data_IF_518361045697
#
_entry.id   IF_518361045697
#
_cell.length_a   1.000
_cell.length_b   1.000
_cell.length_c   1.000
_cell.angle_alpha   90.00
_cell.angle_beta   90.00
_cell.angle_gamma   90.00
#
_symmetry.space_group_name_H-M   'P 1'
#
loop_
_entity.id
_entity.type
_entity.pdbx_description
1 polymer ?
#
# COMPACT_ATOMS: atom_id res chain seq x y z
N UNK A 1 38.85 7.47 -7.79
CA UNK A 1 38.15 7.49 -6.95
C UNK A 1 36.50 8.01 -6.64
N UNK A 2 35.55 6.83 -6.85
CA UNK A 2 34.24 6.91 -7.08
C UNK A 2 34.01 7.19 -5.95
N UNK A 3 33.28 8.27 -5.32
CA UNK A 3 32.63 8.23 -3.75
C UNK A 3 31.02 7.86 -4.39
N UNK A 4 30.70 6.85 -3.75
CA UNK A 4 29.53 6.50 -3.87
C UNK A 4 28.51 8.04 -2.94
N UNK A 5 27.83 8.24 -3.96
CA UNK A 5 26.65 9.82 -3.10
C UNK A 5 26.09 9.19 -2.68
N UNK A 6 25.45 9.56 -1.03
CA UNK A 6 24.39 9.23 -0.73
C UNK A 6 22.98 9.65 -1.70
N UNK A 7 23.11 9.93 -3.14
CA UNK A 7 22.22 10.57 -3.80
C UNK A 7 21.71 9.01 -4.75
N UNK A 8 22.65 7.81 -4.56
CA UNK A 8 22.17 6.92 -5.41
C UNK A 8 20.54 6.17 -4.71
N UNK A 9 19.78 5.60 -5.32
CA UNK A 9 18.63 5.36 -5.21
C UNK A 9 17.79 5.68 -4.28
N UNK A 10 17.41 7.50 -4.29
CA UNK A 10 16.35 8.72 -3.82
C UNK A 10 15.00 8.07 -3.44
N UNK A 11 14.70 7.55 -4.95
CA UNK A 11 13.17 7.13 -5.08
C UNK A 11 12.81 6.21 -4.20
N UNK A 12 13.31 5.91 -3.02
CA UNK A 12 12.91 5.36 -2.22
C UNK A 12 12.40 5.81 -1.11
N UNK A 13 12.45 7.60 -1.01
CA UNK A 13 11.95 8.15 0.06
C UNK A 13 10.79 8.81 -0.17
N UNK A 14 10.23 8.70 -1.79
CA UNK A 14 8.96 8.80 -1.57
C UNK A 14 8.01 7.41 -1.78
N UNK A 15 8.27 6.07 -1.52
CA UNK A 15 7.47 5.00 -1.34
C UNK A 15 7.72 4.55 -0.68
N UNK A 16 8.90 4.73 0.74
CA UNK A 16 9.06 4.03 1.86
C UNK A 16 9.55 5.13 3.33
N UNK A 17 8.96 4.87 4.13
CA UNK A 17 8.91 5.51 5.52
C UNK A 17 10.69 5.09 5.87
N UNK A 18 11.69 5.55 5.15
CA UNK A 18 12.92 5.26 5.77
C UNK A 18 13.84 5.79 7.05
N UNK A 19 12.55 6.70 7.71
CA UNK A 19 13.45 7.18 9.11
C UNK A 19 12.95 6.16 9.75
N UNK A 20 11.79 6.02 10.08
CA UNK A 20 11.14 4.95 10.99
C UNK A 20 12.20 3.24 10.33
N UNK A 21 12.19 3.09 9.64
CA UNK A 21 12.62 1.81 9.06
C UNK A 21 14.24 2.07 8.91
N UNK A 22 14.88 3.39 9.59
CA UNK A 22 16.94 3.36 9.98
C UNK A 22 16.63 3.27 11.03
N UNK A 23 15.53 3.75 12.20
CA UNK A 23 15.51 4.02 13.54
C UNK A 23 15.75 2.34 14.40
N UNK A 24 13.93 1.55 13.75
CA UNK A 24 13.87 0.33 14.07
C UNK A 24 15.79 -0.50 13.65
N UNK A 25 15.84 -0.93 12.33
CA UNK A 25 17.25 -1.19 12.36
C UNK A 25 18.25 -1.00 13.05
N UNK A 26 18.55 0.22 13.24
CA UNK A 26 19.64 0.90 14.59
C UNK A 26 18.84 -0.11 15.86
N UNK A 27 17.92 0.32 15.66
CA UNK A 27 17.34 -0.20 17.58
C UNK A 27 17.93 -2.08 17.08
N UNK A 28 17.73 -2.63 16.87
CA UNK A 28 17.77 -4.08 16.31
C UNK A 28 19.15 -4.19 16.17
N UNK A 29 19.91 -3.67 15.51
CA UNK A 29 21.41 -3.63 15.16
C UNK A 29 22.41 -2.98 16.46
N UNK A 30 21.87 -2.31 17.54
CA UNK A 30 21.96 -2.08 18.66
C UNK A 30 23.77 -0.93 18.32
N UNK A 31 23.94 -0.54 17.22
CA UNK A 31 24.66 0.45 16.48
C UNK A 31 24.05 1.05 15.08
N UNK A 32 24.36 2.43 14.81
CA UNK A 32 23.86 2.95 13.68
C UNK A 32 24.04 2.78 12.21
N UNK A 33 22.97 2.10 11.72
CA UNK A 33 23.01 1.85 10.09
C UNK A 33 24.42 2.62 9.39
N UNK A 34 25.10 2.21 8.45
CA UNK A 34 26.09 2.37 8.01
C UNK A 34 25.55 3.40 6.67
N UNK A 35 26.40 4.25 6.21
CA UNK A 35 25.85 4.96 4.74
C UNK A 35 25.59 3.57 3.81
N UNK A 36 26.77 2.86 3.58
CA UNK A 36 26.77 1.81 2.68
C UNK A 36 25.44 1.24 2.93
N UNK A 37 25.03 0.18 4.29
CA UNK A 37 23.48 -0.14 4.35
C UNK A 37 22.45 0.52 4.12
N UNK A 38 22.20 1.47 4.50
CA UNK A 38 21.41 2.66 4.34
C UNK A 38 21.68 2.43 2.53
N UNK A 39 22.15 2.58 1.90
CA UNK A 39 22.01 2.60 -0.15
C UNK A 39 22.03 1.30 -0.38
N UNK A 40 21.98 -0.09 -0.08
CA UNK A 40 21.92 -1.10 -0.43
C UNK A 40 20.70 -1.44 -0.05
N UNK A 41 20.04 -0.73 0.92
CA UNK A 41 18.32 -0.97 1.30
C UNK A 41 17.84 -0.22 0.52
N UNK A 42 18.22 1.24 0.12
CA UNK A 42 17.44 1.70 -0.87
C UNK A 42 17.14 1.40 -2.01
N UNK A 43 18.60 0.76 -2.12
CA UNK A 43 18.42 -0.34 -4.06
C UNK A 43 17.17 -1.26 -3.80
N UNK A 44 17.12 -2.39 -3.28
CA UNK A 44 16.27 -3.00 -2.97
C UNK A 44 15.12 -2.91 -2.66
N UNK A 45 14.49 -1.55 -2.01
CA UNK A 45 13.48 -1.44 -1.77
C UNK A 45 12.88 -0.10 -3.32
N UNK A 46 13.66 0.14 -4.40
CA UNK A 46 13.57 0.79 -5.20
C UNK A 46 13.09 -0.29 -6.75
N UNK A 47 13.76 -1.59 -5.98
CA UNK A 47 12.89 -2.62 -6.90
C UNK A 47 14.46 -3.25 -7.67
N UNK A 48 15.76 -2.61 -7.14
CA UNK A 48 16.95 -3.33 -7.76
C UNK A 48 17.51 -4.89 -7.50
N UNK A 49 17.48 -5.45 -8.06
CA UNK A 49 17.99 -7.00 -7.48
C UNK A 49 19.37 -6.49 -6.64
N UNK A 50 20.03 -7.53 -6.33
CA UNK A 50 21.88 -7.25 -5.72
C UNK A 50 22.55 -6.92 -6.85
N UNK A 51 22.54 -7.72 -8.24
CA UNK A 51 23.34 -7.79 -9.18
C UNK A 51 23.26 -6.41 -9.75
N UNK A 52 22.07 -5.91 -9.94
CA UNK A 52 21.33 -4.68 -10.46
C UNK A 52 22.24 -3.67 -9.39
N UNK A 53 22.25 -3.57 -8.10
CA UNK A 53 22.57 -2.65 -7.41
C UNK A 53 24.10 -2.02 -7.21
N UNK A 54 24.85 -3.54 -7.44
CA UNK A 54 26.47 -3.69 -7.68
C UNK A 54 26.48 -3.31 -8.99
N UNK A 55 26.06 -3.44 -9.47
CA UNK A 55 26.78 -2.80 -11.33
C UNK A 55 26.67 -1.48 -10.72
N UNK A 56 25.71 -0.44 -10.40
CA UNK A 56 25.46 0.44 -10.26
C UNK A 56 26.26 1.50 -9.30
N UNK A 57 26.92 0.75 -8.42
CA UNK A 57 27.69 1.22 -7.19
C UNK A 57 29.07 0.49 -7.99
N UNK A 58 29.09 -0.19 -9.14
CA UNK A 58 30.09 -0.45 -9.56
C UNK A 58 31.18 -1.14 -8.37
N UNK A 59 30.51 -2.29 -7.78
CA UNK A 59 31.34 -3.07 -6.58
C UNK A 59 30.58 -4.90 -7.14
N UNK A 60 32.10 -5.18 -6.24
CA UNK A 60 32.04 -6.84 -6.41
C UNK A 60 30.05 -7.42 -6.31
N UNK A 61 29.36 -8.09 -7.19
CA UNK A 61 28.07 -8.66 -6.69
C UNK A 61 28.23 -9.30 -5.89
N UNK A 62 28.84 -10.16 -5.32
CA UNK A 62 29.33 -11.37 -4.30
C UNK A 62 29.55 -10.84 -3.23
N UNK A 63 30.61 -9.89 -2.94
CA UNK A 63 30.96 -8.91 -1.63
C UNK A 63 29.40 -8.39 -1.56
N UNK A 64 28.45 -7.86 -2.02
CA UNK A 64 27.08 -7.33 -1.70
C UNK A 64 26.21 -7.93 -1.33
N UNK A 65 25.74 -9.53 -2.10
CA UNK A 65 25.24 -10.50 -1.76
C UNK A 65 25.52 -11.11 -0.43
N UNK A 66 26.79 -11.09 0.03
CA UNK A 66 26.84 -11.70 1.29
C UNK A 66 26.79 -10.56 2.13
N UNK A 67 26.61 -9.37 2.28
CA UNK A 67 26.81 -8.18 3.16
C UNK A 67 25.47 -8.58 3.33
N UNK A 68 24.20 -8.24 2.07
CA UNK A 68 23.24 -8.33 2.09
C UNK A 68 22.47 -9.90 3.48
N UNK A 69 22.91 -10.79 3.13
CA UNK A 69 22.30 -12.12 3.64
C UNK A 69 23.01 -12.16 5.41
N UNK A 70 24.27 -11.51 6.00
CA UNK A 70 24.79 -11.67 6.51
C UNK A 70 24.69 -10.41 7.63
N UNK A 71 24.12 -9.07 7.21
CA UNK A 71 23.70 -7.88 7.91
C UNK A 71 22.50 -7.62 7.60
N UNK A 72 22.27 -6.74 7.05
CA UNK A 72 20.67 -6.44 6.09
C UNK A 72 19.59 -7.07 6.31
N UNK A 73 19.38 -8.65 5.86
CA UNK A 73 18.38 -9.31 6.02
C UNK A 73 17.85 -10.02 7.23
N UNK A 74 19.06 -9.88 7.82
CA UNK A 74 19.22 -10.42 9.45
C UNK A 74 18.07 -9.70 10.02
N UNK A 75 18.80 -8.27 10.13
CA UNK A 75 17.82 -7.36 11.25
C UNK A 75 16.38 -7.22 9.97
N UNK A 76 16.44 -7.42 9.31
CA UNK A 76 15.29 -7.22 8.77
C UNK A 76 14.21 -8.15 9.19
N UNK A 77 14.50 -9.18 9.22
CA UNK A 77 14.10 -10.50 10.09
C UNK A 77 13.79 -10.36 11.49
N UNK A 78 14.72 -9.70 12.35
CA UNK A 78 14.55 -9.29 13.14
C UNK A 78 13.44 -8.29 13.77
N UNK A 79 13.01 -7.41 13.13
CA UNK A 79 12.17 -6.01 13.15
C UNK A 79 10.68 -6.71 12.57
N UNK A 80 10.44 -7.62 11.44
CA UNK A 80 9.60 -8.29 10.91
C UNK A 80 9.05 -9.06 11.83
N UNK A 81 9.49 -9.55 13.08
CA UNK A 81 9.40 -11.10 13.37
C UNK A 81 9.47 -12.69 13.05
N UNK A 82 10.54 -12.66 11.78
CA UNK A 82 10.71 -13.52 11.01
C UNK A 82 11.45 -14.52 11.28
N UNK A 83 12.55 -14.43 12.20
CA UNK A 83 13.92 -15.29 12.24
C UNK A 83 13.79 -16.21 11.64
N UNK A 84 12.81 -17.08 11.96
CA UNK A 84 12.59 -18.45 11.35
C UNK A 84 12.46 -18.49 9.79
N UNK A 85 12.09 -17.89 9.09
CA UNK A 85 11.77 -17.90 7.94
C UNK A 85 12.91 -17.67 7.10
N UNK A 86 13.07 -18.38 5.98
CA UNK A 86 14.16 -18.42 4.98
C UNK A 86 14.03 -17.61 3.87
N UNK A 87 15.48 -16.80 3.62
CA UNK A 87 14.58 -15.93 2.53
C UNK A 87 15.12 -16.44 1.30
N UNK A 88 14.76 -16.78 0.13
CA UNK A 88 14.86 -17.69 -0.81
C UNK A 88 14.97 -16.16 -1.78
N UNK A 89 14.22 -15.28 -1.73
CA UNK A 89 14.16 -14.15 -3.15
C UNK A 89 14.55 -12.78 -2.15
N UNK A 90 15.51 -12.11 -2.64
CA UNK A 90 15.40 -10.23 -2.04
C UNK A 90 14.26 -9.50 -2.21
N UNK A 91 13.32 -10.07 -3.30
CA UNK A 91 12.20 -9.42 -3.11
C UNK A 91 11.13 -9.85 -1.95
N UNK A 92 11.08 -10.89 -1.18
CA UNK A 92 10.48 -10.98 -0.12
C UNK A 92 11.08 -10.10 1.05
N UNK A 93 12.14 -9.91 1.18
CA UNK A 93 12.49 -7.93 1.96
C UNK A 93 11.65 -6.99 1.67
N UNK A 94 11.19 -6.73 0.47
CA UNK A 94 10.15 -5.94 0.55
C UNK A 94 9.19 -5.94 0.43
N UNK A 95 8.33 -7.28 0.52
CA UNK A 95 7.01 -7.30 0.42
C UNK A 95 6.85 -7.76 2.11
N UNK A 96 8.12 -8.17 3.23
CA UNK A 96 7.81 -8.50 4.57
C UNK A 96 7.74 -6.98 5.43
N UNK A 97 8.46 -6.09 4.39
CA UNK A 97 8.85 -4.64 5.38
C UNK A 97 7.55 -3.71 4.59
N UNK A 98 6.48 -4.16 3.55
CA UNK A 98 5.79 -3.39 3.23
C UNK A 98 4.78 -4.02 3.96
N UNK A 99 4.30 -5.47 4.36
CA UNK A 99 3.33 -6.18 5.52
C UNK A 99 3.31 -5.60 7.00
N UNK A 100 4.68 -5.48 7.16
CA UNK A 100 4.99 -4.73 8.45
C UNK A 100 4.56 -3.05 8.67
N UNK A 101 4.03 -2.28 7.44
CA UNK A 101 3.85 -1.08 7.36
C UNK A 101 4.91 -0.19 7.01
N UNK A 102 5.82 -0.44 6.89
CA UNK A 102 7.29 0.67 6.32
C UNK A 102 6.96 0.99 4.62
N UNK A 103 5.94 0.72 4.03
CA UNK A 103 5.62 1.13 2.94
C UNK A 103 5.15 2.66 3.35
N UNK A 104 5.55 3.66 2.77
CA UNK A 104 5.37 4.73 3.24
C UNK A 104 3.14 4.42 2.55
N UNK A 105 1.94 4.45 2.89
CA UNK A 105 0.84 4.87 2.54
C UNK A 105 1.41 5.92 1.33
N UNK A 106 0.85 5.53 0.26
CA UNK A 106 0.64 6.19 -0.73
C UNK A 106 -0.56 6.79 0.12
N UNK A 107 -0.65 8.25 0.24
CA UNK A 107 -2.13 8.28 0.19
C UNK A 107 -2.43 8.20 -1.49
N UNK A 108 -2.90 7.18 -1.91
CA UNK A 108 -3.59 6.23 -2.55
C UNK A 108 -4.93 6.71 -1.43
N UNK A 109 -5.66 7.43 -1.82
CA UNK A 109 -6.96 7.31 -1.36
C UNK A 109 -7.44 5.48 -1.65
N UNK A 110 -7.92 4.63 -0.92
CA UNK A 110 -7.97 3.28 -0.72
C UNK A 110 -8.63 3.24 -2.22
N UNK A 111 -8.15 2.30 -2.99
CA UNK A 111 -8.33 2.11 -3.79
C UNK A 111 -9.31 0.71 -3.75
N UNK A 112 -10.33 1.23 -2.66
CA UNK A 112 -11.56 0.44 -3.17
C UNK A 112 -12.61 1.29 -4.83
N UNK A 113 -11.82 0.27 -5.63
CA UNK A 113 -12.20 0.74 -7.12
C UNK A 113 -13.72 1.00 -7.21
N UNK A 114 -14.42 2.17 -6.31
CA UNK A 114 -15.71 2.19 -5.90
C UNK A 114 -16.67 3.90 -5.75
N UNK A 115 -15.00 4.78 -6.12
CA UNK A 115 -15.40 6.02 -5.30
C UNK A 115 -16.06 6.35 -6.83
N UNK A 116 -17.30 6.61 -6.67
CA UNK A 116 -17.81 7.59 -7.12
C UNK A 116 -17.76 8.78 -6.84
N UNK A 117 -17.24 9.52 -8.01
CA UNK A 117 -17.58 10.90 -8.14
C UNK A 117 -18.99 11.38 -7.00
N UNK A 118 -19.02 11.73 -5.67
CA UNK A 118 -20.24 12.21 -5.34
C UNK A 118 -20.22 13.01 -4.88
N UNK A 119 -21.35 14.45 -5.46
CA UNK A 119 -21.70 15.35 -5.41
C UNK A 119 -22.30 15.38 -4.07
N UNK A 120 -21.51 14.92 -2.71
CA UNK A 120 -22.93 14.91 -1.51
C UNK A 120 -23.21 16.38 -0.88
N UNK A 121 -24.37 16.46 -1.62
CA UNK A 121 -25.03 17.97 -0.89
C UNK A 121 -25.35 17.39 0.69
N UNK A 122 -24.39 17.53 1.73
CA UNK A 122 -24.63 17.39 3.35
C UNK A 122 -25.49 18.86 3.91
N UNK A 123 -26.76 18.64 4.46
CA UNK A 123 -27.51 19.97 4.85
C UNK A 123 -27.35 19.14 6.92
N UNK A 124 -26.61 20.04 7.60
CA UNK A 124 -26.78 19.95 8.68
C UNK A 124 -27.90 20.45 9.39
N UNK A 125 -29.43 19.53 10.24
CA UNK A 125 -30.50 20.23 10.28
C UNK A 125 -30.19 20.52 11.70
N UNK A 126 -29.15 19.99 12.72
CA UNK A 126 -29.13 20.88 14.20
C UNK A 126 -27.56 20.56 14.72
N UNK A 127 -27.31 21.94 15.05
CA UNK A 127 -26.22 21.46 16.53
C UNK A 127 -26.88 21.99 17.41
N UNK A 128 -26.55 21.19 18.44
CA UNK A 128 -26.67 21.60 20.11
C UNK A 128 -25.85 21.00 20.98
N UNK A 129 -25.44 21.87 21.85
CA UNK A 129 -24.81 21.94 22.97
C UNK A 129 -25.01 22.11 24.65
N UNK A 130 -25.62 20.65 25.10
CA UNK A 130 -25.93 20.73 26.33
C UNK A 130 -25.38 19.71 27.64
N UNK A 131 -24.74 20.50 27.98
CA UNK A 131 -24.59 19.76 29.21
C UNK A 131 -23.38 18.67 28.99
N UNK A 132 -22.08 19.26 28.42
CA UNK A 132 -21.00 18.38 28.07
C UNK A 132 -21.17 17.21 26.95
N UNK A 133 -22.79 17.33 26.29
CA UNK A 133 -22.97 16.22 25.66
C UNK A 133 -23.69 17.68 24.27
N UNK A 134 -22.20 16.79 23.19
CA UNK A 134 -23.14 17.75 21.34
C UNK A 134 -24.01 16.78 20.88
N UNK A 135 -24.79 16.73 20.55
CA UNK A 135 -25.98 16.38 19.55
C UNK A 135 -25.95 17.29 18.33
N UNK A 136 -25.42 16.12 17.37
CA UNK A 136 -25.51 16.49 15.74
C UNK A 136 -26.52 16.02 14.58
N UNK A 137 -27.44 16.27 14.29
CA UNK A 137 -28.80 15.91 13.22
C UNK A 137 -28.08 16.27 11.98
N UNK A 138 -27.80 14.79 11.02
CA UNK A 138 -27.10 14.99 9.73
C UNK A 138 -28.56 14.37 8.85
N UNK A 139 -29.01 15.18 7.81
CA UNK A 139 -29.90 14.67 7.23
C UNK A 139 -28.92 14.53 5.74
N UNK A 140 -28.69 13.88 5.15
CA UNK A 140 -27.81 13.55 3.82
C UNK A 140 -28.74 12.80 2.73
N UNK A 141 -28.99 13.15 1.37
CA UNK A 141 -29.32 13.10 0.19
C UNK A 141 -27.84 12.58 -0.36
N UNK A 142 -27.74 11.81 -1.01
CA UNK A 142 -26.87 10.71 -1.65
C UNK A 142 -27.29 10.14 -3.37
N UNK A 143 -26.35 11.36 -4.35
CA UNK A 143 -26.98 10.50 -5.65
C UNK A 143 -25.90 10.08 -6.12
N UNK A 144 -26.10 8.69 -6.45
CA UNK A 144 -25.17 7.97 -7.41
C UNK A 144 -25.34 8.13 -9.02
N UNK A 145 -24.36 8.01 -9.69
CA UNK A 145 -24.88 8.02 -10.83
C UNK A 145 -23.58 6.40 -11.24
N UNK A 146 -24.50 5.85 -11.59
CA UNK A 146 -23.94 4.19 -11.77
C UNK A 146 -23.45 4.23 -12.79
N UNK A 147 -22.32 4.23 -13.98
CA UNK A 147 -22.02 3.54 -15.18
C UNK A 147 -20.95 2.91 -14.67
N UNK A 148 -21.39 1.38 -15.11
CA UNK A 148 -20.69 0.56 -14.97
C UNK A 148 -19.01 0.04 -15.53
N UNK A 149 -18.39 -0.14 -14.72
CA UNK A 149 -17.36 -1.43 -15.25
C UNK A 149 -17.73 -2.96 -15.21
N UNK A 150 -18.28 -3.46 -16.37
CA UNK A 150 -18.30 -4.85 -16.41
C UNK A 150 -17.14 -5.66 -16.79
N UNK A 151 -16.60 -6.21 -15.96
CA UNK A 151 -15.42 -7.05 -16.50
C UNK A 151 -15.42 -8.47 -15.51
N UNK A 152 -15.60 -9.43 -16.43
CA UNK A 152 -15.70 -10.78 -16.31
C UNK A 152 -17.24 -11.56 -15.86
N UNK A 153 -17.29 -11.61 -17.30
CA UNK A 153 -17.65 -13.01 -18.24
C UNK A 153 -19.36 -13.46 -17.86
N UNK A 154 -20.04 -13.11 -17.09
CA UNK A 154 -21.36 -13.54 -17.19
C UNK A 154 -22.25 -12.44 -17.15
N UNK A 155 -23.10 -12.56 -18.12
CA UNK A 155 -24.33 -11.64 -18.30
C UNK A 155 -25.30 -13.17 -18.27
N UNK A 156 -26.14 -13.06 -16.70
CA UNK A 156 -27.09 -14.21 -16.45
C UNK A 156 -27.91 -12.77 -16.39
N UNK A 157 -29.05 -12.68 -17.48
CA UNK A 157 -30.01 -11.69 -17.73
C UNK A 157 -31.23 -12.62 -17.82
N UNK A 158 -32.15 -12.95 -16.81
CA UNK A 158 -33.20 -13.88 -16.80
C UNK A 158 -34.35 -13.04 -17.82
N UNK A 159 -34.46 -12.96 -18.45
CA UNK A 159 -36.07 -12.42 -19.34
C UNK A 159 -37.23 -12.51 -18.36
N UNK A 160 -37.35 -11.26 -17.92
CA UNK A 160 -38.18 -10.75 -17.01
C UNK A 160 -38.99 -9.85 -17.97
N UNK A 161 -40.05 -10.48 -18.34
CA UNK A 161 -41.43 -9.94 -18.58
C UNK A 161 -42.46 -10.30 -19.78
N UNK A 162 -43.13 -11.12 -19.79
CA UNK A 162 -44.64 -10.91 -20.36
C UNK A 162 -45.57 -11.86 -19.02
N UNK A 163 -45.91 -10.95 -17.98
CA UNK A 163 -47.19 -11.43 -17.52
C UNK A 163 -48.42 -10.75 -18.16
N UNK A 164 -49.39 -11.44 -18.68
CA UNK A 164 -50.42 -10.70 -19.03
C UNK A 164 -51.41 -10.05 -18.31
N UNK A 165 -51.43 -8.80 -18.69
CA UNK A 165 -52.24 -7.61 -18.33
C UNK A 165 -53.84 -8.59 -18.64
N UNK A 166 -54.36 -8.36 -17.26
CA UNK A 166 -55.81 -8.49 -17.37
C UNK A 166 -56.83 -8.02 -18.66
N UNK A 167 -57.55 -8.23 -19.59
CA UNK A 167 -58.86 -7.80 -19.83
C UNK A 167 -59.97 -8.45 -19.04
N UNK A 168 -60.20 -7.39 -18.16
CA UNK A 168 -62.13 -7.45 -17.93
C UNK A 168 -62.67 -7.99 -19.00
N UNK A 169 -63.57 -9.06 -18.96
CA UNK A 169 -64.85 -9.62 -19.52
C UNK A 169 -65.85 -9.10 -18.77
N UNK A 170 -66.82 -7.95 -18.52
CA UNK A 170 -67.81 -7.75 -18.33
C UNK A 170 -69.05 -8.00 -19.20
N UNK A 171 -69.70 -9.08 -19.13
CA UNK A 171 -71.23 -9.19 -19.24
C UNK A 171 -71.87 -8.56 -21.11
N UNK A 172 -71.85 -9.79 -21.66
CA UNK A 172 -73.46 -9.73 -22.27
C UNK A 172 -73.97 -11.03 -22.71
#
# INVERSE_FOLDING_TARGET
MTAHTDEQFTQAENNWDLERLYNDLTVVKGKNITRIEKLHLRGLLCGYSPAEIAGILHRDVRGLEVNLCKNLYKYVKTIVNREQERIENWRSICQWLEEAGYKAQETSQPESNNSIPVDTKVHIEKISVENNKIEISINTKITINTLLLVNNGELFVMPSSSLPSPTEDCDS
#
